data_IF_406615452603
#
_entry.id   IF_406615452603
#
_cell.length_a   1.000
_cell.length_b   1.000
_cell.length_c   1.000
_cell.angle_alpha   90.00
_cell.angle_beta   90.00
_cell.angle_gamma   90.00
#
_symmetry.space_group_name_H-M   'P 1'
#
loop_
_entity.id
_entity.type
_entity.pdbx_description
1 polymer ?
#
# COMPACT_ATOMS: atom_id res chain seq x y z
N UNK A 1 1.86 2.85 -19.76
CA UNK A 1 2.14 2.52 -18.47
C UNK A 1 2.89 1.84 -17.71
N UNK A 2 3.60 1.85 -16.83
CA UNK A 2 4.19 1.15 -16.53
C UNK A 2 3.29 0.35 -15.85
N UNK A 3 3.62 -1.45 -15.93
CA UNK A 3 2.92 -2.30 -15.73
C UNK A 3 3.45 -3.06 -14.38
N UNK A 4 2.55 -3.55 -13.29
CA UNK A 4 2.81 -4.15 -12.15
C UNK A 4 3.15 -5.96 -12.75
N UNK A 5 4.24 -6.24 -12.42
CA UNK A 5 5.31 -7.31 -12.62
C UNK A 5 4.82 -8.49 -11.53
N UNK A 6 4.30 -9.40 -11.64
CA UNK A 6 4.52 -10.75 -10.77
C UNK A 6 5.68 -11.68 -10.72
N UNK A 7 7.05 -11.30 -9.82
CA UNK A 7 8.15 -12.02 -10.35
C UNK A 7 7.96 -13.31 -9.36
N UNK A 8 8.29 -14.51 -10.19
CA UNK A 8 7.78 -15.55 -9.26
C UNK A 8 8.78 -16.47 -8.78
N UNK A 9 9.99 -16.08 -9.35
CA UNK A 9 11.28 -16.63 -8.95
C UNK A 9 11.57 -16.85 -7.51
N UNK A 10 11.37 -15.82 -6.95
CA UNK A 10 10.77 -16.32 -5.03
C UNK A 10 10.17 -16.92 -4.55
N UNK A 11 8.91 -17.43 -5.12
CA UNK A 11 8.22 -18.45 -5.02
C UNK A 11 8.38 -19.75 -5.18
N UNK A 12 9.09 -20.05 -6.51
CA UNK A 12 9.57 -20.87 -6.98
C UNK A 12 10.54 -21.57 -5.53
N UNK A 13 11.02 -20.88 -6.09
CA UNK A 13 12.47 -20.97 -4.42
C UNK A 13 11.84 -21.35 -3.53
N UNK A 14 11.11 -20.82 -2.79
CA UNK A 14 10.30 -20.80 -1.63
C UNK A 14 9.62 -22.12 -1.50
N UNK A 15 9.26 -22.80 -2.50
CA UNK A 15 8.35 -24.06 -2.80
C UNK A 15 9.40 -25.08 -2.97
N UNK A 16 9.88 -25.26 -3.70
CA UNK A 16 11.46 -25.93 -4.27
C UNK A 16 12.17 -26.56 -2.69
N UNK A 17 12.23 -25.29 -1.95
CA UNK A 17 13.22 -25.63 -0.84
C UNK A 17 12.60 -26.25 0.46
N UNK A 18 11.28 -26.43 0.53
CA UNK A 18 10.08 -26.64 1.68
C UNK A 18 9.74 -27.88 1.08
N UNK A 19 9.80 -28.63 -0.36
CA UNK A 19 9.43 -29.69 -0.80
C UNK A 19 7.72 -29.76 -1.31
N UNK A 20 7.21 -28.38 -0.47
CA UNK A 20 5.61 -27.99 -0.25
C UNK A 20 5.01 -28.90 -1.82
N UNK A 21 4.01 -29.74 -1.61
CA UNK A 21 2.92 -29.93 -2.24
C UNK A 21 1.87 -29.83 -2.78
N UNK A 22 1.34 -29.05 -1.57
CA UNK A 22 -0.03 -28.24 -1.90
C UNK A 22 0.44 -26.72 -1.54
N UNK A 23 -0.06 -26.02 -2.50
CA UNK A 23 0.04 -24.15 -2.53
C UNK A 23 -1.25 -23.75 -2.98
N UNK A 24 -1.52 -22.37 -1.86
CA UNK A 24 -2.61 -21.84 -1.75
C UNK A 24 -2.02 -20.43 -2.62
N UNK A 25 -2.58 -19.72 -3.37
CA UNK A 25 -1.53 -18.66 -4.14
C UNK A 25 -2.80 -17.73 -3.82
N UNK A 26 -2.88 -16.44 -3.65
CA UNK A 26 -4.24 -15.26 -2.92
C UNK A 26 -3.41 -14.36 -3.99
N UNK A 27 -3.90 -13.90 -4.41
CA UNK A 27 -3.82 -12.79 -5.55
C UNK A 27 -5.00 -11.74 -5.67
N UNK A 28 -4.95 -10.43 -5.59
CA UNK A 28 -5.76 -9.29 -5.27
C UNK A 28 -6.16 -8.70 -6.70
N UNK A 29 -7.76 -7.95 -6.52
CA UNK A 29 -8.21 -7.84 -7.57
C UNK A 29 -7.37 -7.31 -9.19
N UNK A 30 -6.48 -6.52 -8.83
CA UNK A 30 -5.53 -5.83 -10.03
C UNK A 30 -4.99 -6.75 -10.31
N UNK A 31 -4.65 -8.10 -9.79
CA UNK A 31 -3.34 -8.54 -10.55
C UNK A 31 -4.42 -10.24 -11.12
N UNK A 32 -5.55 -10.66 -11.06
CA UNK A 32 -6.72 -11.67 -11.02
C UNK A 32 -6.68 -12.21 -12.51
N UNK A 33 -6.10 -11.02 -13.52
CA UNK A 33 -5.78 -11.41 -14.86
C UNK A 33 -4.83 -12.32 -15.60
N UNK A 34 -3.82 -12.20 -14.60
CA UNK A 34 -2.69 -12.72 -14.78
C UNK A 34 -2.89 -14.44 -13.59
N UNK A 35 -3.57 -14.44 -13.20
CA UNK A 35 -3.68 -15.95 -12.70
C UNK A 35 -3.48 -16.67 -13.10
N UNK A 36 -3.90 -17.47 -14.36
CA UNK A 36 -3.37 -18.33 -15.21
C UNK A 36 -2.24 -18.60 -15.51
N UNK A 37 -1.48 -17.36 -15.34
CA UNK A 37 0.08 -17.23 -15.89
C UNK A 37 1.29 -17.41 -14.71
N UNK A 38 0.08 -17.08 -13.44
CA UNK A 38 1.10 -17.74 -12.24
C UNK A 38 0.64 -19.21 -12.06
N UNK A 39 -0.69 -19.71 -11.93
CA UNK A 39 -0.74 -21.08 -11.97
C UNK A 39 0.44 -21.14 -12.67
N UNK A 40 0.46 -21.57 -13.72
CA UNK A 40 1.41 -22.15 -15.11
C UNK A 40 2.56 -21.73 -14.23
N UNK A 41 3.06 -20.79 -14.47
CA UNK A 41 4.61 -20.26 -13.92
C UNK A 41 4.68 -21.37 -12.22
N UNK A 42 4.16 -21.62 -11.73
CA UNK A 42 4.33 -22.37 -10.57
C UNK A 42 3.91 -23.92 -10.53
N UNK A 43 3.13 -24.39 -11.73
CA UNK A 43 2.96 -25.95 -12.02
C UNK A 43 3.90 -26.95 -11.44
N UNK A 44 5.07 -25.84 -11.95
CA UNK A 44 6.71 -27.25 -11.91
C UNK A 44 7.08 -27.31 -10.91
N UNK A 45 7.08 -26.58 -9.53
CA UNK A 45 7.36 -26.03 -8.32
C UNK A 45 6.50 -26.66 -7.21
N UNK A 46 5.00 -26.99 -7.48
CA UNK A 46 4.08 -27.74 -6.53
C UNK A 46 3.24 -28.63 -7.23
N UNK A 47 3.01 -30.05 -6.40
CA UNK A 47 1.98 -30.64 -7.17
C UNK A 47 0.60 -30.12 -6.94
N UNK A 48 0.26 -29.55 -6.11
CA UNK A 48 -1.33 -29.06 -6.10
C UNK A 48 -1.49 -27.45 -5.93
N UNK A 49 -1.30 -26.69 -6.83
CA UNK A 49 -1.41 -25.51 -6.79
C UNK A 49 -3.22 -24.11 -6.96
N UNK A 50 -3.77 -24.20 -5.83
CA UNK A 50 -4.69 -23.50 -5.63
C UNK A 50 -4.94 -22.07 -5.89
N UNK A 51 -5.88 -21.21 -6.45
CA UNK A 51 -5.45 -19.94 -6.46
C UNK A 51 -7.08 -19.05 -5.75
N UNK A 52 -7.01 -19.29 -4.71
CA UNK A 52 -7.91 -18.41 -4.24
C UNK A 52 -8.36 -17.06 -4.79
N UNK A 53 -9.88 -17.18 -5.42
CA UNK A 53 -10.27 -15.94 -6.09
C UNK A 53 -11.55 -15.34 -5.56
N UNK A 54 -11.78 -15.66 -4.41
CA UNK A 54 -12.21 -14.49 -3.45
C UNK A 54 -11.71 -13.03 -3.32
N UNK A 55 -12.40 -12.22 -3.11
CA UNK A 55 -11.64 -10.69 -2.80
C UNK A 55 -10.81 -10.62 -1.98
N UNK A 56 -9.52 -10.23 -2.02
CA UNK A 56 -8.33 -9.87 -1.72
C UNK A 56 -7.84 -8.24 -1.38
N UNK A 57 -8.23 -8.10 0.05
CA UNK A 57 -8.20 -6.80 0.12
C UNK A 57 -6.74 -6.36 0.86
N UNK A 58 -6.08 -7.26 1.37
CA UNK A 58 -4.63 -6.44 1.46
C UNK A 58 -4.07 -8.23 2.70
N UNK A 59 -2.78 -7.82 2.72
CA UNK A 59 -1.85 -8.85 3.63
C UNK A 59 -3.07 -9.26 5.17
N UNK A 60 -3.93 -8.38 5.35
CA UNK A 60 -4.79 -8.84 6.92
C UNK A 60 -5.99 -9.83 6.38
N UNK A 61 -6.26 -10.22 4.97
CA UNK A 61 -7.03 -11.05 4.92
C UNK A 61 -6.64 -12.55 4.30
N UNK A 62 -5.78 -12.99 4.95
CA UNK A 62 -4.93 -14.29 4.67
C UNK A 62 -6.19 -15.88 4.47
N UNK A 63 -6.35 -16.04 3.48
CA UNK A 63 -7.17 -17.96 3.36
C UNK A 63 -6.52 -18.52 4.65
N UNK A 64 -6.06 -18.40 5.89
CA UNK A 64 -6.04 -19.19 6.75
C UNK A 64 -6.86 -20.64 7.23
N UNK A 65 -8.19 -20.21 6.96
CA UNK A 65 -8.79 -21.36 7.05
C UNK A 65 -9.09 -22.39 5.91
N UNK A 66 -8.93 -21.64 4.95
CA UNK A 66 -8.73 -22.57 3.40
C UNK A 66 -7.53 -23.29 3.76
N UNK A 67 -6.36 -22.70 3.87
CA UNK A 67 -4.80 -23.63 4.14
C UNK A 67 -5.22 -25.01 4.94
N UNK A 68 -5.83 -24.31 6.16
CA UNK A 68 -6.30 -25.55 7.17
C UNK A 68 -7.15 -26.85 6.01
N UNK A 69 -8.22 -26.19 5.26
CA UNK A 69 -9.22 -27.26 4.73
C UNK A 69 -8.91 -27.98 4.21
N UNK A 70 -7.53 -27.31 3.21
CA UNK A 70 -6.50 -28.41 1.95
C UNK A 70 -5.69 -28.45 2.39
N UNK A 71 -5.27 -28.84 3.57
CA UNK A 71 -4.05 -29.28 4.30
C UNK A 71 -3.00 -28.70 3.57
N UNK A 72 -3.10 -27.50 3.25
CA UNK A 72 -2.13 -26.67 2.51
C UNK A 72 -0.65 -26.32 3.14
N UNK A 73 0.47 -26.33 2.52
CA UNK A 73 1.80 -26.52 3.25
C UNK A 73 1.91 -25.05 3.35
N UNK A 74 1.53 -24.44 2.78
CA UNK A 74 2.21 -22.99 2.45
C UNK A 74 0.93 -22.47 1.76
N UNK A 75 1.23 -20.63 1.87
CA UNK A 75 0.38 -19.47 1.12
C UNK A 75 1.61 -18.50 0.46
N UNK A 76 1.38 -18.30 -1.10
CA UNK A 76 1.98 -17.27 -2.14
C UNK A 76 0.74 -15.78 -1.80
N UNK A 77 1.15 -15.01 -1.27
CA UNK A 77 0.10 -14.35 -0.56
C UNK A 77 1.04 -12.64 -1.87
N UNK A 78 0.40 -12.51 -3.47
CA UNK A 78 0.61 -11.68 -3.97
C UNK A 78 0.67 -9.90 -3.78
N UNK A 79 1.06 -9.11 -4.18
CA UNK A 79 0.51 -7.91 -4.32
C UNK A 79 0.57 -7.08 -3.06
N UNK A 80 0.86 -7.42 -1.65
CA UNK A 80 1.22 -6.86 -0.31
C UNK A 80 2.25 -7.22 0.54
N UNK A 81 2.90 -6.56 1.00
CA UNK A 81 3.81 -6.33 1.85
C UNK A 81 3.33 -7.47 3.63
N UNK A 82 4.55 -8.05 4.20
CA UNK A 82 4.16 -8.81 5.85
C UNK A 82 3.50 -7.86 6.75
N UNK A 83 2.56 -7.93 7.16
CA UNK A 83 1.82 -7.38 8.71
C UNK A 83 2.13 -8.68 9.42
N UNK A 84 2.00 -9.68 9.49
CA UNK A 84 2.11 -11.08 10.04
C UNK A 84 3.18 -11.80 9.19
N UNK A 85 4.25 -12.45 10.42
CA UNK A 85 5.12 -12.84 9.91
C UNK A 85 4.91 -14.90 9.96
N UNK A 86 5.00 -15.39 9.37
CA UNK A 86 4.64 -16.82 9.58
C UNK A 86 5.79 -17.22 8.12
N UNK A 87 6.17 -18.34 8.98
CA UNK A 87 7.24 -19.23 8.52
C UNK A 87 6.25 -19.61 7.44
N UNK A 88 5.27 -20.31 6.96
CA UNK A 88 4.69 -20.89 6.15
C UNK A 88 3.39 -20.27 5.00
N UNK A 89 4.01 -18.52 4.96
CA UNK A 89 3.40 -17.62 4.48
C UNK A 89 4.69 -16.91 3.41
N UNK A 90 4.55 -16.75 2.26
CA UNK A 90 5.72 -16.08 1.17
C UNK A 90 4.54 -15.31 1.07
N UNK A 91 5.06 -13.79 1.15
CA UNK A 91 4.50 -12.48 0.97
C UNK A 91 4.89 -11.94 -0.59
N UNK A 92 4.52 -11.48 -1.51
CA UNK A 92 5.18 -11.45 -3.13
C UNK A 92 4.83 -9.94 -3.24
N UNK A 93 5.17 -8.28 -2.38
CA UNK A 93 4.59 -7.45 -2.82
C UNK A 93 5.34 -6.87 -4.41
N UNK A 94 4.31 -6.23 -4.75
CA UNK A 94 4.62 -6.03 -6.46
C UNK A 94 5.13 -4.47 -6.84
N UNK A 95 5.85 -4.06 -7.43
CA UNK A 95 6.21 -2.98 -7.77
C UNK A 95 6.02 -2.13 -8.84
N UNK A 96 6.11 -1.20 -9.01
CA UNK A 96 6.18 -0.13 -10.45
C UNK A 96 7.56 0.28 -10.46
N UNK A 97 8.58 -0.36 -11.68
CA UNK A 97 9.43 0.60 -11.99
C UNK A 97 9.16 1.72 -12.63
N UNK A 98 9.67 2.63 -11.98
CA UNK A 98 9.84 3.99 -12.48
C UNK A 98 11.33 4.61 -12.76
N UNK A 99 11.38 5.15 -13.85
CA UNK A 99 12.94 5.38 -14.51
C UNK A 99 13.15 6.89 -13.25
N UNK A 100 14.86 7.18 -13.64
CA UNK A 100 15.20 8.02 -13.42
C UNK A 100 14.55 9.23 -13.59
N UNK A 101 14.23 9.68 -15.11
CA UNK A 101 13.64 10.33 -15.72
C UNK A 101 12.18 10.94 -15.35
N UNK A 102 11.11 9.82 -14.55
CA UNK A 102 9.91 9.30 -14.08
C UNK A 102 10.01 10.81 -12.61
N UNK A 103 10.93 9.99 -12.04
CA UNK A 103 11.61 10.09 -10.53
C UNK A 103 11.79 11.45 -10.38
N UNK A 104 12.32 11.65 -10.99
CA UNK A 104 13.24 13.58 -11.35
C UNK A 104 12.33 14.49 -11.80
N UNK A 105 11.64 14.25 -12.79
CA UNK A 105 10.20 14.89 -13.37
C UNK A 105 8.82 15.16 -11.85
N UNK A 106 8.87 14.13 -11.29
CA UNK A 106 8.06 14.20 -10.18
C UNK A 106 8.91 15.13 -9.05
N UNK A 107 9.80 14.85 -8.71
CA UNK A 107 10.45 15.75 -8.03
C UNK A 107 10.11 17.43 -8.15
N UNK A 108 10.65 17.65 -9.50
CA UNK A 108 10.48 18.93 -9.86
C UNK A 108 8.87 19.52 -9.57
N UNK A 109 7.56 18.26 -10.20
CA UNK A 109 6.31 18.59 -9.85
C UNK A 109 6.03 18.89 -8.24
N UNK A 110 6.36 18.01 -7.49
CA UNK A 110 6.47 18.21 -6.18
C UNK A 110 7.30 19.56 -5.58
N UNK A 111 7.80 20.49 -6.56
CA UNK A 111 9.03 21.30 -5.69
C UNK A 111 8.10 22.54 -6.09
N UNK A 112 7.53 22.67 -7.24
CA UNK A 112 7.03 23.76 -8.21
C UNK A 112 5.53 24.01 -7.14
N UNK A 113 5.24 22.75 -6.80
CA UNK A 113 3.53 23.05 -6.20
C UNK A 113 4.22 22.97 -4.30
N UNK A 114 4.97 22.77 -4.12
CA UNK A 114 5.23 23.19 -2.37
C UNK A 114 5.92 24.59 -2.39
N UNK A 115 6.68 24.76 -3.14
CA UNK A 115 7.20 26.28 -3.42
C UNK A 115 5.96 27.50 -3.52
N UNK A 116 4.67 27.16 -4.28
CA UNK A 116 3.79 28.09 -3.88
C UNK A 116 3.59 28.65 -2.72
N UNK A 117 3.91 27.85 -1.40
CA UNK A 117 3.33 27.96 -0.06
C UNK A 117 4.77 27.94 0.83
N UNK A 118 6.17 27.48 -0.19
CA UNK A 118 7.32 27.68 1.11
C UNK A 118 7.47 26.57 1.59
N UNK A 119 6.63 25.70 1.43
CA UNK A 119 6.93 24.59 1.87
C UNK A 119 8.16 23.42 1.47
N UNK A 120 8.70 23.23 2.96
CA UNK A 120 10.50 22.67 2.46
C UNK A 120 10.61 21.59 3.18
N UNK A 121 9.81 21.29 4.40
CA UNK A 121 10.43 19.86 5.14
C UNK A 121 8.87 19.36 4.91
N UNK A 122 9.11 17.99 4.44
CA UNK A 122 7.72 16.98 3.95
C UNK A 122 7.67 15.38 4.47
N UNK A 123 6.65 15.11 5.19
CA UNK A 123 6.69 13.44 5.21
C UNK A 123 6.80 12.65 3.71
N UNK A 124 7.19 11.95 3.49
CA UNK A 124 7.60 10.90 2.21
C UNK A 124 6.81 9.98 1.88
N UNK A 125 5.68 9.60 1.87
CA UNK A 125 4.52 7.64 1.99
C UNK A 125 4.35 7.63 0.75
N UNK A 126 3.71 6.08 0.67
CA UNK A 126 3.22 5.92 -0.08
C UNK A 126 2.09 4.78 0.23
N UNK A 127 1.70 3.96 -0.92
CA UNK A 127 1.48 2.67 -0.90
C UNK A 127 2.42 1.88 -1.08
N UNK A 128 2.52 0.10 -0.91
CA UNK A 128 3.32 -1.00 -0.93
C UNK A 128 4.29 -0.74 -2.81
N UNK A 129 3.19 -0.51 -3.94
CA UNK A 129 3.92 -1.01 -4.99
C UNK A 129 4.31 0.70 -5.43
N UNK A 130 4.74 1.43 -5.07
CA UNK A 130 5.74 2.92 -5.21
C UNK A 130 6.75 2.92 -3.68
N UNK A 131 6.87 1.81 -2.94
CA UNK A 131 7.43 2.33 -1.63
C UNK A 131 8.96 2.21 -2.06
N UNK A 132 9.28 1.15 -3.30
CA UNK A 132 10.78 1.24 -3.76
C UNK A 132 11.53 2.45 -4.69
N UNK A 133 10.43 3.75 -4.72
CA UNK A 133 11.15 5.11 -5.56
C UNK A 133 11.28 5.84 -4.95
N UNK A 134 10.48 5.87 -3.08
CA UNK A 134 10.83 6.99 -2.55
C UNK A 134 12.31 7.16 -2.05
N UNK A 135 13.44 6.23 -1.87
CA UNK A 135 14.32 6.45 -1.20
C UNK A 135 15.22 7.57 -2.52
N UNK A 136 14.73 7.15 -4.08
CA UNK A 136 15.70 7.89 -4.78
C UNK A 136 14.75 9.67 -5.01
N UNK A 137 13.61 9.31 -5.04
CA UNK A 137 12.32 10.51 -4.86
C UNK A 137 12.98 11.67 -3.70
N UNK A 138 13.28 11.13 -2.57
CA UNK A 138 13.96 11.55 -1.57
C UNK A 138 15.34 12.05 -2.06
N UNK A 139 16.19 11.90 -2.36
CA UNK A 139 17.56 12.20 -2.80
C UNK A 139 16.99 13.40 -4.11
N UNK A 140 16.04 13.07 -5.21
CA UNK A 140 15.78 14.25 -6.16
C UNK A 140 15.31 15.30 -5.46
N UNK A 141 14.35 15.23 -4.00
CA UNK A 141 14.17 16.38 -3.74
C UNK A 141 15.32 16.94 -2.73
N UNK A 142 15.84 16.36 -2.20
CA UNK A 142 17.48 17.02 -1.33
C UNK A 142 17.78 17.95 -2.28
N UNK A 143 18.23 17.63 -3.93
CA UNK A 143 19.00 18.52 -4.77
C UNK A 143 17.95 19.71 -5.15
N UNK A 144 16.98 19.58 -4.96
CA UNK A 144 15.76 20.35 -4.81
C UNK A 144 15.17 21.44 -3.73
N UNK A 145 16.84 21.08 -2.80
CA UNK A 145 16.15 22.30 -1.20
C UNK A 145 15.04 21.99 -0.56
N UNK A 146 14.55 20.68 -0.89
CA UNK A 146 13.34 19.80 0.26
C UNK A 146 13.80 18.76 1.28
N UNK A 147 13.80 19.01 2.28
CA UNK A 147 14.07 18.10 3.05
C UNK A 147 12.89 17.44 2.97
N UNK A 148 13.01 15.92 2.95
CA UNK A 148 12.54 14.81 2.40
C UNK A 148 12.51 13.68 4.11
N UNK A 149 11.67 13.39 4.60
CA UNK A 149 11.71 12.28 5.44
C UNK A 149 10.47 11.33 5.16
N UNK A 150 11.12 10.01 5.44
CA UNK A 150 10.37 8.75 5.25
C UNK A 150 10.51 8.36 6.63
N UNK A 151 9.70 7.87 7.61
CA UNK A 151 9.70 7.87 8.56
C UNK A 151 9.48 5.80 8.76
N UNK A 152 9.80 5.41 9.68
CA UNK A 152 9.18 4.17 10.40
C UNK A 152 8.22 3.61 10.79
N UNK A 153 7.40 2.75 10.87
CA UNK A 153 6.20 2.75 11.43
C UNK A 153 5.74 1.16 12.63
N UNK A 154 4.97 1.16 12.57
CA UNK A 154 4.54 0.25 14.02
C UNK A 154 4.95 -1.52 13.18
N UNK A 155 4.75 -2.12 13.63
CA UNK A 155 4.96 -3.98 13.58
C UNK A 155 4.30 -3.95 12.15
N UNK A 156 2.85 -3.68 12.23
CA UNK A 156 2.15 -3.91 10.97
C UNK A 156 2.82 -2.92 9.72
N UNK A 157 3.75 -2.46 9.28
CA UNK A 157 4.22 -1.66 8.43
C UNK A 157 5.56 -2.39 8.14
N UNK A 158 5.31 -3.08 6.67
CA UNK A 158 6.48 -3.55 6.02
C UNK A 158 7.54 -3.08 5.50
N UNK A 159 7.18 -1.57 5.29
CA UNK A 159 8.59 -1.18 4.49
C UNK A 159 8.15 0.37 5.19
N UNK A 160 9.68 1.15 5.28
CA UNK A 160 9.73 2.87 5.89
C UNK A 160 8.77 3.47 4.55
N UNK A 161 8.36 4.30 5.25
CA UNK A 161 7.25 5.22 4.30
C UNK A 161 5.82 4.73 3.82
N UNK A 162 6.01 3.37 3.86
CA UNK A 162 4.58 3.08 3.38
C UNK A 162 3.33 3.25 4.73
N UNK A 163 2.42 3.37 3.99
CA UNK A 163 0.63 3.67 5.16
C UNK A 163 0.14 2.47 4.33
N UNK A 164 -0.85 2.46 5.22
CA UNK A 164 -2.04 1.30 5.19
C UNK A 164 -3.55 2.34 5.29
N UNK A 165 -4.75 1.69 4.46
CA UNK A 165 -5.68 2.30 4.93
C UNK A 165 -5.84 2.14 6.19
N UNK A 166 -5.55 1.62 7.40
CA UNK A 166 -5.80 1.25 8.79
C UNK A 166 -4.65 1.79 9.44
N UNK A 167 -3.12 2.07 8.93
CA UNK A 167 -2.27 2.46 9.50
C UNK A 167 -1.65 3.81 9.51
N UNK A 168 -1.25 4.79 9.73
CA UNK A 168 -0.65 6.35 9.59
C UNK A 168 0.48 6.26 10.09
N UNK A 169 0.90 5.76 11.14
CA UNK A 169 2.41 5.71 11.95
C UNK A 169 3.34 5.83 11.56
N UNK A 170 3.68 5.69 10.28
CA UNK A 170 4.70 6.14 9.54
C UNK A 170 4.98 7.53 9.63
N UNK A 171 3.69 8.72 9.41
CA UNK A 171 3.87 10.19 9.57
C UNK A 171 3.93 10.71 11.32
N UNK A 172 2.79 10.16 11.73
CA UNK A 172 2.67 10.36 13.37
C UNK A 172 4.63 10.16 13.93
N UNK A 173 4.92 9.09 13.48
CA UNK A 173 6.52 9.04 14.07
C UNK A 173 7.64 10.40 13.58
N UNK A 174 7.24 11.27 12.58
CA UNK A 174 8.13 12.55 11.86
C UNK A 174 7.11 13.92 11.69
N UNK A 175 6.12 13.58 12.58
CA UNK A 175 4.89 14.54 11.89
C UNK A 175 5.64 16.06 12.67
N UNK A 176 6.38 16.00 13.96
CA UNK A 176 6.78 17.43 15.03
C UNK A 176 7.49 17.76 13.74
N UNK A 177 8.43 17.39 12.54
CA UNK A 177 9.48 17.78 12.03
C UNK A 177 8.88 18.56 10.30
N UNK A 178 7.86 18.00 9.99
CA UNK A 178 7.50 18.19 8.99
C UNK A 178 6.43 19.35 8.99
N UNK A 179 6.16 20.42 7.66
CA UNK A 179 4.89 21.32 7.40
C UNK A 179 4.08 20.44 6.96
N UNK A 180 4.26 19.35 5.86
CA UNK A 180 2.78 18.42 5.19
C UNK A 180 3.68 16.87 4.90
N UNK A 181 2.61 16.33 4.15
CA UNK A 181 3.19 15.29 3.48
C UNK A 181 2.62 15.02 1.54
N UNK A 182 3.78 14.28 1.55
CA UNK A 182 3.37 13.67 0.08
C UNK A 182 3.13 12.41 0.12
N UNK A 183 2.08 12.23 -0.50
CA UNK A 183 1.41 10.64 -1.03
C UNK A 183 1.80 10.76 -2.11
N UNK A 184 2.74 9.49 -2.59
CA UNK A 184 3.46 9.26 -3.66
C UNK A 184 2.76 7.92 -4.36
N UNK A 185 2.39 7.78 -5.06
CA UNK A 185 0.96 7.36 -5.62
C UNK A 185 -0.45 7.51 -6.03
N UNK A 186 -1.06 6.39 -6.31
CA UNK A 186 -2.87 6.38 -6.81
C UNK A 186 -3.81 6.36 -6.28
N UNK A 187 -4.95 7.12 -6.36
CA UNK A 187 -6.07 6.92 -5.21
C UNK A 187 -6.43 8.45 -4.37
N UNK A 188 -7.03 8.53 -3.47
CA UNK A 188 -7.20 9.17 -3.13
C UNK A 188 -8.24 8.82 -1.54
N UNK A 189 -8.25 7.63 -1.09
CA UNK A 189 -8.28 6.31 0.34
C UNK A 189 -7.05 6.71 1.43
N UNK A 190 -6.50 6.65 0.82
CA UNK A 190 -4.84 6.51 1.89
C UNK A 190 -4.65 7.94 2.41
N UNK A 191 -4.38 9.18 1.36
CA UNK A 191 -4.39 10.54 1.66
C UNK A 191 -5.08 11.12 2.28
N UNK A 192 -6.90 10.69 1.96
CA UNK A 192 -7.55 11.17 2.66
C UNK A 192 -7.86 11.09 4.15
N UNK A 193 -7.53 9.66 4.60
CA UNK A 193 -7.22 9.79 6.27
C UNK A 193 -6.09 9.87 6.72
N UNK A 194 -5.10 10.10 6.02
CA UNK A 194 -3.74 10.77 6.12
C UNK A 194 -3.92 12.29 6.69
N UNK A 195 -4.74 13.18 6.10
CA UNK A 195 -4.92 14.24 6.39
C UNK A 195 -5.82 14.27 7.74
N UNK A 196 -6.55 13.54 8.17
CA UNK A 196 -7.12 13.44 9.15
C UNK A 196 -6.30 12.92 10.51
N UNK A 197 -5.73 11.95 10.70
CA UNK A 197 -4.24 11.05 11.01
C UNK A 197 -3.43 12.88 11.64
N UNK A 198 -3.24 13.49 10.44
CA UNK A 198 -1.96 14.27 10.69
C UNK A 198 -2.37 15.93 11.34
N UNK A 199 -3.48 16.41 10.71
CA UNK A 199 -4.01 17.94 10.42
C UNK A 199 -2.81 18.45 9.94
N UNK A 200 -2.07 18.39 8.88
CA UNK A 200 -0.98 18.98 8.04
C UNK A 200 -1.90 18.61 6.43
N UNK A 201 -1.27 19.83 5.55
CA UNK A 201 -1.51 19.48 4.29
C UNK A 201 -1.06 18.57 4.10
N UNK A 202 -2.07 17.47 2.96
CA UNK A 202 -1.36 16.44 2.32
C UNK A 202 -1.72 16.24 0.79
N UNK A 203 -0.30 16.14 0.04
CA UNK A 203 0.02 16.47 -1.66
C UNK A 203 -0.24 15.42 -2.00
N UNK A 204 -0.92 14.86 -2.94
CA UNK A 204 -1.28 13.43 -3.62
C UNK A 204 -0.16 13.47 -5.23
N UNK A 205 0.97 13.04 -5.30
CA UNK A 205 1.98 13.37 -6.33
C UNK A 205 1.50 11.89 -7.11
N UNK A 206 0.69 11.90 -8.74
CA UNK A 206 0.46 10.34 -8.77
C UNK A 206 1.48 9.77 -10.11
N UNK A 207 2.28 9.29 -9.57
CA UNK A 207 3.28 8.69 -10.73
C UNK A 207 3.23 8.54 -11.89
N UNK A 208 1.81 8.17 -12.34
CA UNK A 208 0.84 7.48 -13.68
C UNK A 208 0.72 8.82 -14.43
N UNK A 209 0.27 9.76 -14.07
CA UNK A 209 -0.36 10.49 -14.41
C UNK A 209 0.98 12.15 -14.31
N UNK A 210 1.50 12.00 -13.36
CA UNK A 210 2.54 13.54 -13.73
C UNK A 210 1.94 13.76 -12.33
N UNK A 211 0.97 14.03 -12.27
CA UNK A 211 0.10 15.50 -11.69
C UNK A 211 0.37 15.33 -9.86
N UNK A 212 0.25 16.41 -9.92
CA UNK A 212 0.16 17.10 -8.26
C UNK A 212 -0.72 17.49 -7.64
N UNK A 213 -1.70 17.30 -6.72
CA UNK A 213 -2.67 18.40 -6.20
C UNK A 213 -2.77 18.21 -4.92
N UNK A 214 -3.51 18.96 -3.69
CA UNK A 214 -3.49 19.24 -2.51
C UNK A 214 -4.91 18.60 -2.34
N UNK A 215 -5.26 17.71 -1.16
CA UNK A 215 -6.68 17.26 -0.72
C UNK A 215 -7.28 18.68 -0.17
N UNK A 216 -7.76 19.17 -1.34
CA UNK A 216 -8.80 20.23 -0.97
C UNK A 216 -9.70 19.72 0.40
N UNK A 217 -10.29 21.23 0.90
CA UNK A 217 -11.01 21.44 2.36
C UNK A 217 -12.53 20.64 1.50
N UNK A 218 -12.69 20.92 0.82
CA UNK A 218 -14.18 20.10 0.23
C UNK A 218 -14.17 18.88 0.04
N UNK A 219 -13.11 18.24 -0.41
CA UNK A 219 -13.07 16.50 -0.17
C UNK A 219 -12.97 16.18 1.46
N UNK A 220 -12.60 17.05 2.23
CA UNK A 220 -12.43 16.83 3.71
C UNK A 220 -14.02 16.80 4.27
N UNK A 221 -14.38 18.19 4.18
CA UNK A 221 -15.69 18.48 4.16
C UNK A 221 -16.89 17.31 4.19
N UNK A 222 -16.71 16.93 2.52
CA UNK A 222 -17.52 15.90 2.16
C UNK A 222 -17.61 14.85 3.18
N UNK A 223 -16.39 13.99 3.21
CA UNK A 223 -16.43 12.78 4.25
C UNK A 223 -16.95 13.47 5.43
N UNK A 224 -16.37 14.02 6.12
CA UNK A 224 -16.92 14.65 7.74
C UNK A 224 -18.61 15.01 7.71
N UNK A 225 -19.43 15.39 6.60
CA UNK A 225 -20.54 15.37 6.40
C UNK A 225 -21.16 14.22 6.59
N UNK A 226 -20.71 13.40 5.54
CA UNK A 226 -21.31 11.58 5.42
C UNK A 226 -21.32 11.25 6.80
N UNK A 227 -20.08 11.62 7.51
CA UNK A 227 -19.47 10.67 8.31
C UNK A 227 -20.56 11.10 9.89
N UNK A 228 -21.08 12.26 9.44
CA UNK A 228 -21.95 13.44 11.14
C UNK A 228 -23.54 12.64 10.55
N UNK A 229 -23.72 12.55 8.95
CA UNK A 229 -25.23 12.27 9.25
C UNK A 229 -25.07 10.89 9.30
N UNK A 230 -24.42 10.10 9.26
CA UNK A 230 -24.47 8.76 10.00
C UNK A 230 -24.52 8.42 11.51
N UNK A 231 -23.60 9.24 11.97
CA UNK A 231 -23.59 9.29 13.62
C UNK A 231 -25.07 9.45 13.78
N UNK A 232 -25.35 10.75 13.45
CA UNK A 232 -26.59 11.36 13.86
C UNK A 232 -27.66 10.51 13.61
N UNK A 233 -28.17 10.02 12.33
CA UNK A 233 -28.78 8.60 11.78
C UNK A 233 -28.59 7.72 13.18
N UNK A 234 -27.63 6.82 13.85
CA UNK A 234 -27.57 6.04 14.34
C UNK A 234 -27.51 6.54 16.41
N UNK A 235 -27.56 7.69 16.73
CA UNK A 235 -27.92 8.31 17.62
C UNK A 235 -29.09 7.86 18.32
N UNK A 236 -29.97 7.83 17.19
CA UNK A 236 -31.43 7.80 17.22
C UNK A 236 -32.04 5.67 17.55
N UNK A 237 -30.75 4.94 17.34
CA UNK A 237 -30.83 3.68 17.10
C UNK A 237 -30.83 3.09 18.51
N UNK A 238 -32.15 2.14 18.87
CA UNK A 238 -32.05 1.15 19.99
C UNK A 238 -31.21 0.40 20.18
N UNK A 239 -30.53 -0.39 19.45
CA UNK A 239 -30.23 -1.57 18.67
C UNK A 239 -28.61 -1.63 17.95
N UNK A 240 -28.01 -2.28 18.17
CA UNK A 240 -26.52 -2.09 17.41
C UNK A 240 -26.06 -3.52 17.47
N UNK A 241 -25.89 -4.04 15.75
CA UNK A 241 -25.09 -5.22 15.65
C UNK A 241 -23.44 -4.48 15.98
N UNK A 242 -22.88 -5.37 16.62
CA UNK A 242 -21.07 -5.58 16.60
C UNK A 242 -20.96 -6.62 15.24
N UNK A 243 -20.02 -5.85 14.30
CA UNK A 243 -19.16 -6.61 13.14
C UNK A 243 -17.86 -6.85 13.89
N UNK A 244 -17.46 -7.76 14.10
CA UNK A 244 -16.11 -8.72 13.75
C UNK A 244 -16.04 -9.47 12.50
N UNK A 245 -14.58 -9.22 11.79
CA UNK A 245 -13.97 -10.14 10.69
C UNK A 245 -12.78 -10.84 11.74
N UNK A 246 -12.89 -12.13 11.24
CA UNK A 246 -11.73 -13.18 11.76
C UNK A 246 -11.21 -13.52 11.14
#
# INVERSE_FOLDING_TARGET
MPELKVELEEAKKFLSQRESKTVIVQIPEGLKAQATKIIDGLSKSAENVFVKMDPCYGACDLPLHDMQALNADCIIHIGHGPIHKHKDILYLPCYYGLTEAEIAKAAETIAKELGKRKITSIALVSNVQYSKALPELKKALFALNINSFIGEGSSRIATAGQILGCNYTVVESIQVSVQASVYFGDGYFHPLGLVFSTAKPVFVMNPLHGTIEEISEKNKDKLMRRRFAAIAAASQAKSFGIIVSI
#
